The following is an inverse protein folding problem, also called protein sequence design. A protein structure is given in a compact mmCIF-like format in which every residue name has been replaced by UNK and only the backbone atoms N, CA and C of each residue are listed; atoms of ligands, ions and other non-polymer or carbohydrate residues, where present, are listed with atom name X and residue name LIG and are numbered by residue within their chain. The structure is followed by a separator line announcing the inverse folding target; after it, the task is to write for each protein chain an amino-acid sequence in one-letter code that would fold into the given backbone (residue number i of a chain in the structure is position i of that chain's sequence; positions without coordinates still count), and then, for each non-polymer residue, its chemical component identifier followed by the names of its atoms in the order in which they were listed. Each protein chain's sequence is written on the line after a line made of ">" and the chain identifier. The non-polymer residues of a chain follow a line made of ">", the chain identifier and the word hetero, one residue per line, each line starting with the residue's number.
data_IF_336561282756
#
_entry.id   IF_336561282756
#
_cell.length_a   1.000
_cell.length_b   1.000
_cell.length_c   1.000
_cell.angle_alpha   90.00
_cell.angle_beta   90.00
_cell.angle_gamma   90.00
#
_symmetry.space_group_name_H-M   'P 1'
#
loop_
_entity.id
_entity.type
_entity.pdbx_description
1 polymer ?
#
# COMPACT_ATOMS: atom_id res chain seq x y z
N UNK A 1 12.65 -10.47 -38.06
CA UNK A 1 12.43 -12.38 -37.57
C UNK A 1 14.11 -12.76 -37.83
N UNK A 2 14.48 -12.69 -36.65
CA UNK A 2 15.57 -13.45 -36.29
C UNK A 2 15.93 -13.48 -34.55
N UNK A 3 15.36 -14.50 -33.94
CA UNK A 3 15.64 -15.29 -32.41
C UNK A 3 17.18 -15.21 -32.18
N UNK A 4 17.76 -14.59 -30.84
CA UNK A 4 19.16 -14.84 -30.22
C UNK A 4 18.10 -15.73 -28.91
N UNK A 5 18.56 -16.71 -28.82
CA UNK A 5 18.08 -17.35 -27.02
C UNK A 5 19.40 -18.01 -27.19
N UNK A 6 20.16 -17.66 -25.78
CA UNK A 6 21.49 -18.15 -25.68
C UNK A 6 21.58 -18.99 -24.68
N UNK A 7 21.54 -20.52 -24.99
CA UNK A 7 21.63 -21.89 -24.85
C UNK A 7 22.84 -22.06 -24.05
N UNK A 8 22.67 -22.17 -22.80
CA UNK A 8 24.10 -22.68 -22.12
C UNK A 8 23.76 -24.30 -21.59
N UNK A 9 24.26 -25.09 -22.16
CA UNK A 9 24.59 -26.56 -22.23
C UNK A 9 25.28 -27.24 -20.84
N UNK A 10 24.74 -27.40 -19.77
CA UNK A 10 25.32 -28.15 -18.49
C UNK A 10 24.91 -29.33 -17.88
N UNK A 11 25.56 -30.63 -19.04
CA UNK A 11 25.36 -31.84 -18.34
C UNK A 11 25.91 -32.65 -17.18
N UNK A 12 25.48 -32.98 -16.22
CA UNK A 12 26.12 -33.51 -15.36
C UNK A 12 25.12 -34.50 -14.82
N UNK A 13 24.86 -36.30 -15.77
CA UNK A 13 24.03 -37.08 -15.31
C UNK A 13 24.35 -37.38 -13.97
N UNK A 14 23.56 -38.28 -13.12
CA UNK A 14 23.91 -39.29 -11.80
C UNK A 14 22.82 -39.99 -11.90
N UNK A 15 22.91 -41.11 -12.37
CA UNK A 15 22.08 -42.37 -12.39
C UNK A 15 22.29 -42.76 -10.53
N UNK A 16 21.24 -43.20 -10.30
CA UNK A 16 20.99 -44.10 -8.93
C UNK A 16 19.75 -45.01 -9.76
N UNK A 17 19.95 -46.04 -10.63
CA UNK A 17 18.87 -47.51 -10.59
C UNK A 17 18.91 -48.15 -9.41
N UNK A 18 17.68 -47.93 -8.47
CA UNK A 18 17.51 -49.22 -7.41
C UNK A 18 15.79 -49.50 -8.01
N UNK A 19 16.76 -51.13 -8.12
CA UNK A 19 15.38 -51.74 -8.36
C UNK A 19 14.74 -52.92 -7.43
N UNK A 20 13.83 -52.45 -6.51
CA UNK A 20 13.26 -53.10 -5.54
C UNK A 20 11.87 -53.49 -4.91
N UNK A 21 12.03 -54.46 -5.44
CA UNK A 21 10.69 -54.96 -5.62
C UNK A 21 10.29 -55.41 -4.17
N UNK A 22 8.88 -55.07 -3.30
CA UNK A 22 8.00 -55.55 -2.75
C UNK A 22 6.92 -55.56 -2.75
N UNK A 23 6.25 -56.39 -2.95
CA UNK A 23 4.51 -57.07 -3.06
C UNK A 23 3.85 -56.22 -1.98
N UNK A 24 2.75 -55.44 -2.02
CA UNK A 24 2.12 -54.98 -0.14
C UNK A 24 1.29 -54.41 -1.07
N UNK A 25 -0.36 -55.05 -0.94
CA UNK A 25 -1.14 -54.02 -1.37
C UNK A 25 -1.65 -53.08 -0.19
N UNK A 26 -1.96 -51.67 -0.37
CA UNK A 26 -3.04 -50.71 0.17
C UNK A 26 -2.95 -49.85 -0.64
N UNK A 27 -4.56 -49.98 -0.51
CA UNK A 27 -4.92 -49.00 -1.87
C UNK A 27 -5.28 -47.78 -0.58
N UNK A 28 -4.55 -47.51 0.10
CA UNK A 28 -4.53 -46.01 0.21
C UNK A 28 -3.96 -44.62 -0.20
N UNK A 29 -4.96 -44.47 -1.37
CA UNK A 29 -4.61 -43.15 -2.38
C UNK A 29 -4.68 -42.22 -1.61
N UNK A 30 -3.22 -41.64 -1.02
CA UNK A 30 -2.77 -40.48 -0.22
C UNK A 30 -2.85 -39.55 -1.32
N UNK A 31 -4.19 -38.86 -0.52
CA UNK A 31 -4.52 -37.37 -1.57
C UNK A 31 -3.76 -36.83 -1.61
N UNK A 32 -2.72 -36.56 -2.18
CA UNK A 32 -1.37 -35.70 -2.53
C UNK A 32 -2.14 -34.29 -2.12
N UNK A 33 -1.79 -33.63 -1.22
CA UNK A 33 -2.28 -32.49 -1.00
C UNK A 33 -1.41 -31.17 -1.78
N UNK A 34 -2.12 -31.30 -2.74
CA UNK A 34 -2.06 -30.39 -3.59
C UNK A 34 -1.54 -28.36 -2.73
N UNK A 35 -0.74 -27.96 -2.49
CA UNK A 35 -0.35 -26.97 -1.88
C UNK A 35 -1.52 -25.94 -3.13
N UNK A 36 -1.90 -24.90 -2.37
CA UNK A 36 -2.20 -23.91 -3.39
C UNK A 36 -2.52 -22.45 -2.93
N UNK A 37 -1.77 -21.71 -3.87
CA UNK A 37 -2.11 -19.77 -3.70
C UNK A 37 -3.52 -19.58 -4.45
N UNK A 38 -3.82 -18.77 -3.37
CA UNK A 38 -5.50 -18.17 -3.73
C UNK A 38 -5.62 -16.86 -3.79
N UNK A 39 -6.49 -16.05 -3.78
CA UNK A 39 -6.87 -14.48 -3.15
C UNK A 39 -7.78 -14.09 -4.52
N UNK A 40 -7.67 -12.78 -4.30
CA UNK A 40 -8.50 -11.96 -4.88
C UNK A 40 -7.76 -10.95 -5.84
N UNK A 41 -7.81 -10.19 -6.61
CA UNK A 41 -7.16 -9.13 -7.94
C UNK A 41 -8.26 -7.89 -7.52
N UNK A 42 -8.10 -7.13 -7.01
CA UNK A 42 -8.69 -5.61 -6.90
C UNK A 42 -8.50 -4.63 -7.35
N UNK A 43 -9.07 -3.16 -8.02
CA UNK A 43 -8.92 -2.26 -8.07
C UNK A 43 -9.56 -1.28 -7.25
N UNK A 44 -8.29 -0.83 -6.91
CA UNK A 44 -8.37 0.24 -5.57
C UNK A 44 -9.13 1.52 -6.29
N UNK A 45 -10.19 2.02 -6.00
CA UNK A 45 -11.19 3.36 -6.60
C UNK A 45 -11.44 4.32 -5.19
N UNK A 46 -11.64 5.20 -5.45
CA UNK A 46 -12.05 6.41 -4.38
C UNK A 46 -13.24 6.15 -3.66
N UNK A 47 -13.83 4.81 -4.33
CA UNK A 47 -15.08 4.07 -4.37
C UNK A 47 -15.60 2.92 -3.89
N UNK A 48 -14.39 2.60 -3.52
CA UNK A 48 -14.14 1.16 -2.68
C UNK A 48 -13.56 0.02 -3.67
N UNK A 49 -13.06 -0.94 -2.94
CA UNK A 49 -12.71 -2.16 -3.75
C UNK A 49 -13.84 -2.64 -5.13
N UNK A 50 -13.20 -2.79 -6.02
CA UNK A 50 -13.87 -2.85 -7.02
C UNK A 50 -13.12 -4.24 -7.74
N UNK A 51 -13.78 -5.50 -8.24
CA UNK A 51 -13.35 -6.95 -8.33
C UNK A 51 -13.15 -6.48 -9.97
N UNK A 52 -11.33 -6.79 -9.78
CA UNK A 52 -10.49 -6.72 -11.11
C UNK A 52 -10.24 -7.78 -12.39
N UNK A 53 -11.58 -7.99 -12.84
CA UNK A 53 -11.18 -10.04 -14.06
C UNK A 53 -10.09 -9.72 -15.46
N UNK A 54 -10.02 -10.81 -15.81
CA UNK A 54 -9.12 -10.73 -16.63
C UNK A 54 -7.57 -10.49 -16.54
N UNK A 55 -6.84 -10.45 -15.36
CA UNK A 55 -5.81 -10.29 -14.73
C UNK A 55 -4.93 -11.67 -14.76
N UNK A 56 -4.06 -11.44 -15.64
CA UNK A 56 -3.11 -12.63 -15.44
C UNK A 56 -2.40 -12.98 -14.65
N UNK A 57 -2.51 -14.17 -14.09
CA UNK A 57 -1.72 -14.61 -12.53
C UNK A 57 -0.68 -15.43 -13.09
N UNK A 58 0.29 -15.27 -13.05
CA UNK A 58 1.70 -15.99 -13.64
C UNK A 58 2.70 -16.37 -12.67
N UNK A 59 2.97 -17.92 -12.13
CA UNK A 59 3.64 -18.45 -11.38
C UNK A 59 4.98 -18.47 -11.93
N UNK A 60 5.72 -18.62 -10.55
CA UNK A 60 7.57 -17.99 -11.50
C UNK A 60 8.36 -19.33 -10.88
N UNK A 61 9.45 -19.99 -11.41
CA UNK A 61 10.68 -20.72 -10.20
C UNK A 61 11.47 -19.47 -10.06
N UNK A 62 11.96 -19.83 -8.57
CA UNK A 62 13.27 -19.58 -8.59
C UNK A 62 14.16 -18.56 -9.01
N UNK A 63 14.50 -18.37 -10.88
CA UNK A 63 15.38 -17.72 -11.22
C UNK A 63 14.43 -17.14 -12.07
N UNK A 64 13.03 -16.47 -11.93
CA UNK A 64 12.09 -15.29 -12.11
C UNK A 64 11.09 -16.23 -13.52
N UNK A 65 11.79 -17.21 -14.23
CA UNK A 65 10.67 -18.04 -15.72
C UNK A 65 9.22 -18.29 -14.74
N UNK A 66 9.22 -17.60 -16.26
CA UNK A 66 7.33 -18.27 -15.91
C UNK A 66 7.10 -19.82 -15.91
N UNK A 67 6.50 -20.47 -14.51
CA UNK A 67 6.25 -22.46 -14.94
C UNK A 67 4.82 -22.10 -15.35
N UNK A 68 4.11 -21.06 -14.99
CA UNK A 68 2.27 -21.58 -14.60
C UNK A 68 1.28 -20.15 -15.35
N UNK A 69 0.32 -20.22 -15.84
CA UNK A 69 -0.12 -19.32 -16.04
C UNK A 69 -1.63 -19.73 -16.56
N UNK A 70 -2.32 -18.46 -15.20
CA UNK A 70 -3.53 -18.64 -15.17
C UNK A 70 -4.48 -17.29 -15.41
N UNK A 71 -6.09 -16.74 -15.75
CA UNK A 71 -5.91 -15.93 -15.25
C UNK A 71 -7.17 -16.22 -13.84
N UNK A 72 -7.64 -14.48 -13.76
CA UNK A 72 -8.86 -14.87 -12.64
C UNK A 72 -9.82 -14.34 -13.08
N UNK A 73 -10.93 -14.76 -12.51
CA UNK A 73 -12.50 -14.93 -12.70
C UNK A 73 -13.13 -13.72 -12.93
N UNK A 74 -14.52 -13.60 -13.15
CA UNK A 74 -15.32 -12.32 -13.11
C UNK A 74 -15.02 -11.73 -11.90
N UNK A 75 -15.15 -12.07 -10.84
CA UNK A 75 -14.79 -11.56 -9.47
C UNK A 75 -13.78 -11.13 -8.92
N UNK A 76 -12.82 -11.49 -9.87
CA UNK A 76 -11.08 -10.76 -9.54
C UNK A 76 -10.82 -11.94 -8.64
N UNK A 77 -11.12 -13.39 -8.53
CA UNK A 77 -10.56 -14.60 -7.67
C UNK A 77 -9.70 -15.29 -8.29
N UNK A 78 -8.65 -15.57 -7.65
CA UNK A 78 -7.40 -16.92 -8.18
C UNK A 78 -7.44 -17.75 -7.66
N UNK A 79 -6.90 -18.63 -8.16
CA UNK A 79 -6.71 -20.22 -7.39
C UNK A 79 -5.53 -20.58 -8.43
N UNK A 80 -4.56 -21.18 -7.92
CA UNK A 80 -3.84 -21.82 -8.61
C UNK A 80 -2.91 -22.68 -7.60
N UNK A 81 -2.14 -24.02 -8.70
CA UNK A 81 -1.71 -25.16 -7.44
C UNK A 81 -0.14 -24.62 -7.55
N UNK A 82 0.14 -24.73 -6.46
CA UNK A 82 1.84 -24.28 -6.07
C UNK A 82 2.59 -25.68 -5.70
N UNK A 83 3.57 -26.05 -6.92
CA UNK A 83 4.35 -27.10 -6.58
C UNK A 83 5.80 -27.02 -6.30
N UNK A 84 6.42 -28.24 -5.96
CA UNK A 84 7.78 -27.43 -5.41
C UNK A 84 8.58 -27.45 -6.45
N UNK A 85 9.18 -25.80 -6.37
CA UNK A 85 9.64 -25.12 -7.16
C UNK A 85 9.31 -23.57 -7.81
N UNK A 86 7.80 -24.00 -7.55
CA UNK A 86 7.53 -22.21 -7.39
C UNK A 86 7.82 -21.59 -6.54
N UNK A 87 7.99 -20.41 -6.71
CA UNK A 87 8.47 -19.35 -5.61
C UNK A 87 7.83 -18.16 -5.85
N UNK A 88 7.90 -17.37 -6.86
CA UNK A 88 7.30 -16.10 -7.07
C UNK A 88 5.82 -16.11 -8.14
N UNK A 89 4.78 -15.16 -7.85
CA UNK A 89 3.76 -14.91 -8.69
C UNK A 89 3.43 -13.61 -9.08
N UNK A 90 2.89 -13.46 -9.99
CA UNK A 90 3.06 -11.97 -10.66
C UNK A 90 1.36 -11.93 -11.64
N UNK A 91 1.19 -11.00 -10.90
CA UNK A 91 -0.54 -10.19 -11.16
C UNK A 91 -0.21 -9.23 -12.61
N UNK A 92 -0.42 -9.59 -14.10
CA UNK A 92 -0.35 -8.88 -15.14
C UNK A 92 -1.59 -8.15 -15.84
N UNK A 93 -2.29 -6.87 -15.77
CA UNK A 93 -2.90 -6.40 -16.19
C UNK A 93 -2.31 -5.39 -17.62
N UNK A 94 -2.75 -6.07 -19.22
CA UNK A 94 -2.53 -5.28 -20.01
C UNK A 94 -2.84 -4.35 -20.93
N UNK A 95 -3.23 -3.47 -20.37
CA UNK A 95 -4.84 -2.66 -21.04
C UNK A 95 -4.16 -1.30 -22.28
N UNK A 96 -4.91 -0.18 -21.87
CA UNK A 96 -3.94 0.85 -22.44
C UNK A 96 -2.85 1.03 -21.57
N UNK A 97 -1.84 1.13 -20.36
CA UNK A 97 -1.14 1.08 -19.49
C UNK A 97 -1.03 -0.47 -19.36
N UNK A 98 0.59 -0.81 -18.75
CA UNK A 98 0.58 -1.91 -18.04
C UNK A 98 0.45 -1.99 -16.37
N UNK A 99 -0.20 -2.78 -16.20
CA UNK A 99 -0.18 -2.59 -14.33
C UNK A 99 0.38 -4.17 -14.09
N UNK A 100 1.48 -4.36 -13.12
CA UNK A 100 1.99 -5.66 -12.76
C UNK A 100 2.44 -5.25 -11.21
N UNK A 101 2.13 -6.25 -10.39
CA UNK A 101 2.38 -7.10 -9.52
C UNK A 101 3.08 -8.66 -9.38
N UNK A 102 4.29 -8.32 -8.44
CA UNK A 102 4.99 -9.59 -8.30
C UNK A 102 5.19 -9.71 -7.43
N UNK A 103 4.88 -10.83 -6.27
CA UNK A 103 5.55 -11.36 -5.02
C UNK A 103 6.51 -12.07 -4.65
N UNK A 104 7.59 -12.24 -4.36
CA UNK A 104 8.86 -12.57 -4.31
C UNK A 104 8.71 -13.45 -3.63
N UNK A 105 9.53 -15.03 -3.83
CA UNK A 105 9.62 -15.91 -2.48
C UNK A 105 8.26 -15.76 -1.73
N UNK A 106 7.06 -15.94 -2.11
CA UNK A 106 5.80 -16.20 -1.53
C UNK A 106 5.38 -17.74 -1.10
N UNK A 107 5.03 -18.27 -0.05
CA UNK A 107 4.12 -19.32 0.62
C UNK A 107 3.27 -19.43 -0.13
N UNK A 108 3.01 -21.14 -0.55
CA UNK A 108 0.97 -21.23 -0.63
C UNK A 108 0.28 -20.79 0.54
N UNK A 109 -1.09 -20.52 0.11
CA UNK A 109 -2.12 -20.41 1.26
C UNK A 109 -2.74 -19.28 0.59
N UNK A 110 -3.64 -18.02 1.33
CA UNK A 110 -3.87 -16.93 0.72
C UNK A 110 -3.01 -15.75 0.84
N UNK A 111 -3.03 -14.86 0.11
CA UNK A 111 -2.80 -13.64 -0.17
C UNK A 111 -3.67 -12.63 -0.17
N UNK A 112 -4.88 -12.89 0.35
CA UNK A 112 -5.67 -11.93 0.34
C UNK A 112 -6.28 -10.84 -0.13
N UNK A 113 -6.33 -9.50 -0.39
CA UNK A 113 -6.59 -8.57 -1.95
C UNK A 113 -5.77 -8.53 -2.62
N UNK A 114 -5.14 -8.29 -3.58
CA UNK A 114 -4.22 -8.20 -4.37
C UNK A 114 -4.58 -6.28 -5.02
N UNK A 115 -4.14 -5.75 -4.96
CA UNK A 115 -4.83 -3.89 -4.97
C UNK A 115 -3.89 -3.92 -6.79
N UNK A 116 -4.25 -4.03 -7.58
CA UNK A 116 -3.31 -3.57 -9.13
C UNK A 116 -4.29 -2.51 -9.44
N UNK A 117 -3.44 -1.47 -10.15
CA UNK A 117 -3.81 0.07 -10.68
C UNK A 117 -4.75 -0.44 -11.92
N UNK A 118 -5.99 0.43 -12.24
CA UNK A 118 -6.69 0.63 -13.71
C UNK A 118 -6.46 1.43 -14.53
N UNK A 119 -6.37 1.63 -15.33
CA UNK A 119 -7.03 2.09 -16.93
C UNK A 119 -8.34 2.94 -16.49
N UNK A 120 -9.58 2.56 -15.83
CA UNK A 120 -10.49 2.92 -15.82
C UNK A 120 -10.69 4.13 -14.70
N UNK A 121 -11.60 5.00 -15.66
CA UNK A 121 -11.94 6.43 -14.60
C UNK A 121 -12.96 6.12 -13.54
N UNK A 122 -12.75 6.32 -12.62
CA UNK A 122 -13.86 5.95 -11.28
C UNK A 122 -14.90 6.07 -11.74
N UNK A 123 -16.05 5.10 -12.10
CA UNK A 123 -17.36 5.31 -12.27
C UNK A 123 -18.22 5.65 -11.36
N UNK A 124 -18.22 6.22 -9.84
CA UNK A 124 -18.64 6.02 -9.34
C UNK A 124 -19.45 7.44 -9.11
N UNK A 125 -20.86 7.43 -8.34
CA UNK A 125 -21.62 8.68 -8.17
C UNK A 125 -20.77 9.45 -6.98
N UNK A 126 -19.82 10.51 -7.61
CA UNK A 126 -19.24 11.28 -6.60
C UNK A 126 -20.07 12.44 -6.50
N UNK A 127 -19.95 13.29 -5.64
CA UNK A 127 -20.44 14.71 -5.25
C UNK A 127 -19.78 15.38 -5.00
N UNK A 128 -19.69 17.23 -4.71
CA UNK A 128 -19.07 18.05 -3.95
C UNK A 128 -20.32 18.72 -3.09
N UNK A 129 -19.81 18.52 -1.65
CA UNK A 129 -20.28 19.04 -0.56
C UNK A 129 -19.72 20.32 -0.49
N UNK A 130 -20.80 21.41 0.20
CA UNK A 130 -20.07 22.80 0.83
C UNK A 130 -20.71 22.75 1.94
N UNK A 131 -20.41 23.27 2.89
CA UNK A 131 -20.60 23.70 4.09
C UNK A 131 -20.76 25.66 5.00
N UNK A 132 -21.40 25.21 4.83
CA UNK A 132 -22.18 27.25 5.18
C UNK A 132 -21.51 26.91 6.81
N UNK A 133 -20.97 27.83 7.29
CA UNK A 133 -20.22 28.81 8.39
C UNK A 133 -20.90 29.58 9.01
N UNK A 134 -21.38 30.05 7.85
CA UNK A 134 -22.32 31.84 8.73
C UNK A 134 -23.10 31.45 10.78
N UNK A 135 -23.32 30.40 10.74
CA UNK A 135 -23.75 30.40 12.31
C UNK A 135 -22.75 29.77 12.89
N UNK A 136 -21.63 29.33 12.63
CA UNK A 136 -20.82 28.83 13.73
C UNK A 136 -19.30 29.84 13.67
N UNK A 137 -19.44 30.30 12.77
CA UNK A 137 -17.97 31.72 12.60
C UNK A 137 -18.09 32.52 13.59
N UNK A 138 -19.44 33.37 13.90
CA UNK A 138 -19.57 34.05 14.87
C UNK A 138 -19.29 33.33 16.52
N UNK A 139 -19.66 32.44 16.66
CA UNK A 139 -19.42 31.33 18.13
C UNK A 139 -17.84 31.17 18.15
N UNK A 140 -17.38 30.38 17.14
CA UNK A 140 -15.69 30.12 17.22
C UNK A 140 -15.15 31.09 16.20
N UNK A 141 -14.75 32.20 16.79
CA UNK A 141 -14.20 33.32 15.59
C UNK A 141 -12.85 33.27 15.77
N UNK A 142 -12.37 32.02 16.36
CA UNK A 142 -10.92 32.25 16.47
C UNK A 142 -10.46 30.37 15.73
N UNK A 143 -11.47 29.76 15.36
CA UNK A 143 -11.62 28.38 14.95
C UNK A 143 -10.89 28.76 13.00
N UNK A 144 -10.25 27.34 12.46
CA UNK A 144 -10.49 27.21 11.32
C UNK A 144 -11.58 25.76 10.90
N UNK A 145 -12.41 25.49 10.23
CA UNK A 145 -12.91 24.15 9.78
C UNK A 145 -11.68 23.47 8.84
N UNK A 146 -11.88 21.97 9.47
CA UNK A 146 -11.00 20.98 8.49
C UNK A 146 -12.15 19.90 8.70
N UNK A 147 -11.81 19.13 7.10
CA UNK A 147 -11.51 20.01 5.74
C UNK A 147 -11.93 21.35 6.00
N UNK A 148 -11.44 21.91 4.92
CA UNK A 148 -11.70 23.21 4.27
C UNK A 148 -13.71 23.24 3.78
N UNK A 149 -14.19 24.13 4.11
CA UNK A 149 -15.71 24.36 3.86
C UNK A 149 -16.08 24.30 3.12
N UNK A 150 -15.28 24.45 1.91
CA UNK A 150 -15.23 24.52 0.04
C UNK A 150 -15.05 23.06 -0.57
N UNK A 151 -16.08 22.55 -1.73
CA UNK A 151 -15.83 21.10 -2.58
C UNK A 151 -15.02 19.89 -1.84
N UNK A 152 -15.68 19.62 -1.04
CA UNK A 152 -15.23 18.57 -0.23
C UNK A 152 -15.80 17.42 -1.30
N UNK A 153 -14.96 16.55 -1.79
CA UNK A 153 -15.48 15.48 -2.50
C UNK A 153 -15.88 14.26 -2.01
N UNK A 154 -17.07 13.60 -2.23
CA UNK A 154 -17.67 12.50 -1.42
C UNK A 154 -18.17 11.35 -2.91
N UNK A 155 -18.08 10.39 -2.52
CA UNK A 155 -18.28 8.93 -3.20
C UNK A 155 -19.39 8.21 -2.78
N UNK A 156 -20.20 7.64 -3.36
CA UNK A 156 -21.38 6.84 -3.09
C UNK A 156 -20.48 5.57 -2.86
N UNK A 157 -20.27 4.73 -2.16
CA UNK A 157 -20.26 3.05 -1.85
C UNK A 157 -21.34 2.55 -1.27
N UNK A 158 -21.54 0.99 -2.11
CA UNK A 158 -22.68 0.80 -2.06
C UNK A 158 -23.91 1.69 -1.85
N UNK A 159 -24.47 2.37 -2.51
CA UNK A 159 -25.45 3.44 -2.77
C UNK A 159 -25.49 4.33 -1.53
N UNK A 160 -24.55 4.72 -0.89
CA UNK A 160 -24.55 5.72 -0.32
C UNK A 160 -23.23 6.66 -0.07
N UNK A 161 -23.39 7.99 0.62
CA UNK A 161 -22.29 8.39 0.90
C UNK A 161 -21.66 8.28 2.30
N UNK A 162 -20.43 8.14 2.83
CA UNK A 162 -19.76 8.22 3.77
C UNK A 162 -20.19 9.55 4.65
N UNK A 163 -20.51 9.59 5.96
CA UNK A 163 -20.50 11.06 6.81
C UNK A 163 -18.75 11.91 6.62
N UNK A 164 -19.23 12.73 6.80
CA UNK A 164 -18.32 13.51 6.81
C UNK A 164 -17.53 13.61 7.98
N UNK A 165 -16.84 13.51 8.59
CA UNK A 165 -15.74 14.26 10.19
C UNK A 165 -15.27 15.09 9.79
N UNK A 166 -16.12 16.56 10.64
CA UNK A 166 -15.36 17.67 10.52
C UNK A 166 -14.74 18.23 12.03
N UNK A 167 -13.42 19.26 12.12
CA UNK A 167 -13.00 19.52 13.17
C UNK A 167 -13.19 21.16 13.14
N UNK A 168 -13.20 21.73 13.88
CA UNK A 168 -13.07 23.50 14.59
C UNK A 168 -11.55 23.38 15.03
N UNK A 169 -10.94 24.18 14.34
CA UNK A 169 -9.40 23.76 15.02
C UNK A 169 -8.89 25.16 15.53
N UNK A 170 -8.77 25.47 16.45
CA UNK A 170 -7.78 26.85 17.28
C UNK A 170 -7.36 27.10 16.25
N UNK A 171 -7.03 28.35 16.41
CA UNK A 171 -5.53 28.95 16.02
C UNK A 171 -5.02 29.25 17.02
N UNK A 172 -5.58 29.18 18.21
CA UNK A 172 -4.64 29.54 19.36
C UNK A 172 -3.99 28.21 20.18
N UNK A 173 -2.90 28.32 20.35
CA UNK A 173 -2.29 27.64 21.11
C UNK A 173 -2.57 27.09 22.49
N UNK A 174 -3.05 25.51 23.18
CA UNK A 174 -3.87 25.23 24.37
C UNK A 174 -4.69 25.49 24.35
N UNK A 175 -5.71 25.68 23.28
CA UNK A 175 -7.37 25.44 23.31
C UNK A 175 -7.65 24.02 22.23
N UNK A 176 -8.44 22.99 23.03
CA UNK A 176 -8.78 21.75 22.56
C UNK A 176 -9.87 22.15 21.41
N UNK A 177 -9.54 21.43 20.03
CA UNK A 177 -10.44 21.53 19.06
C UNK A 177 -11.83 21.09 19.35
N UNK A 178 -12.78 21.05 18.58
CA UNK A 178 -13.85 20.31 18.64
C UNK A 178 -14.35 19.40 17.55
N UNK A 179 -15.10 18.46 16.97
CA UNK A 179 -15.57 17.31 16.13
C UNK A 179 -16.77 17.20 15.93
N UNK A 180 -16.58 16.66 14.98
CA UNK A 180 -18.57 16.37 14.55
C UNK A 180 -18.13 15.32 13.50
N UNK A 181 -19.14 14.71 13.25
CA UNK A 181 -19.48 14.17 11.93
C UNK A 181 -21.16 14.59 11.13
N UNK A 182 -20.66 14.25 10.06
CA UNK A 182 -22.04 15.03 9.20
C UNK A 182 -22.71 13.99 8.31
N UNK A 183 -23.33 13.35 7.90
CA UNK A 183 -24.38 12.63 7.24
C UNK A 183 -24.75 13.61 6.24
N UNK A 184 -24.17 13.14 4.75
CA UNK A 184 -24.38 13.56 3.99
C UNK A 184 -25.36 13.17 2.92
N UNK A 185 -25.81 11.72 3.31
CA UNK A 185 -26.90 10.97 2.48
C UNK A 185 -28.30 11.93 2.24
N UNK A 186 -28.67 13.14 2.77
CA UNK A 186 -29.89 13.89 2.47
C UNK A 186 -29.73 15.06 1.67
N UNK A 187 -28.57 15.23 1.08
CA UNK A 187 -28.56 16.46 0.16
C UNK A 187 -28.96 16.28 -1.16
N UNK A 188 -29.37 17.43 -1.52
CA UNK A 188 -29.83 17.52 -2.91
C UNK A 188 -28.71 18.51 -3.81
N UNK A 189 -28.14 17.85 -4.63
CA UNK A 189 -27.40 18.56 -5.27
C UNK A 189 -26.96 20.08 -5.22
N UNK A 190 -26.13 20.10 -4.73
CA UNK A 190 -25.89 21.61 -4.73
C UNK A 190 -26.24 22.70 -3.45
N UNK A 191 -26.52 22.19 -2.90
CA UNK A 191 -26.77 23.09 -1.30
C UNK A 191 -25.74 22.37 -0.67
N UNK A 192 -25.05 23.80 0.19
CA UNK A 192 -24.81 23.86 0.93
C UNK A 192 -25.41 23.08 2.69
N UNK A 193 -24.38 22.21 3.12
CA UNK A 193 -24.85 21.97 4.47
C UNK A 193 -24.65 23.14 5.90
N UNK A 194 -25.96 23.51 6.11
CA UNK A 194 -25.57 24.57 7.13
C UNK A 194 -25.48 23.87 8.72
N UNK A 195 -23.72 24.19 8.85
CA UNK A 195 -23.34 23.66 10.43
C UNK A 195 -23.34 25.31 11.33
N UNK A 196 -24.18 24.50 12.41
CA UNK A 196 -25.15 24.95 13.22
C UNK A 196 -23.97 25.13 14.85
N UNK A 197 -24.53 25.63 16.16
CA UNK A 197 -23.41 25.01 17.28
C UNK A 197 -24.05 24.04 17.95
N UNK A 198 -25.12 23.32 17.77
CA UNK A 198 -25.62 22.12 18.03
C UNK A 198 -24.89 20.87 17.53
N UNK A 199 -24.07 21.37 16.55
CA UNK A 199 -23.46 20.17 16.08
C UNK A 199 -21.97 19.70 16.56
N UNK A 200 -21.32 21.21 17.37
CA UNK A 200 -20.40 21.13 17.83
C UNK A 200 -20.32 21.04 19.10
N UNK A 201 -21.79 20.82 19.83
CA UNK A 201 -21.92 20.69 21.55
C UNK A 201 -21.46 19.40 21.95
N UNK A 202 -20.91 19.34 23.32
CA UNK A 202 -21.49 18.09 24.07
C UNK A 202 -19.40 17.81 24.25
N UNK A 203 -19.74 16.84 25.74
CA UNK A 203 -17.97 16.81 26.20
C UNK A 203 -17.34 15.61 25.64
N UNK A 204 -18.07 14.97 24.49
CA UNK A 204 -17.54 13.88 23.76
C UNK A 204 -16.85 14.13 22.88
N UNK A 205 -17.45 15.40 21.96
CA UNK A 205 -16.46 16.29 21.06
C UNK A 205 -15.46 16.55 21.40
N UNK A 206 -15.44 17.27 21.90
CA UNK A 206 -13.59 17.97 22.36
C UNK A 206 -12.69 17.30 22.10
N UNK A 207 -11.86 17.20 21.52
CA UNK A 207 -10.39 16.63 21.61
C UNK A 207 -9.24 16.48 22.75
N UNK A 208 -8.93 15.35 22.70
CA UNK A 208 -8.22 15.03 23.85
C UNK A 208 -6.80 15.09 23.04
N UNK A 209 -6.24 15.59 23.64
CA UNK A 209 -4.25 16.11 23.84
C UNK A 209 -3.82 14.74 23.28
N UNK A 210 -3.11 14.36 22.48
CA UNK A 210 -2.09 12.85 22.51
C UNK A 210 -0.60 13.50 22.89
N UNK A 211 -0.60 12.58 23.79
CA UNK A 211 0.82 12.47 24.02
C UNK A 211 2.20 11.90 23.30
N UNK A 212 2.66 12.61 22.59
CA UNK A 212 4.07 12.04 21.62
C UNK A 212 5.27 12.27 22.41
N UNK A 213 6.05 11.20 22.32
CA UNK A 213 7.39 10.87 22.45
C UNK A 213 8.52 11.16 20.98
N UNK A 214 9.43 11.62 20.78
CA UNK A 214 10.34 11.59 19.85
C UNK A 214 10.47 12.45 18.25
N UNK A 215 9.85 13.12 18.80
CA UNK A 215 9.44 13.84 17.87
C UNK A 215 10.53 14.93 17.74
N UNK A 216 11.23 15.89 16.54
CA UNK A 216 11.84 16.41 16.50
C UNK A 216 11.31 18.28 15.07
N UNK A 217 12.14 18.98 15.44
CA UNK A 217 11.75 20.06 14.89
C UNK A 217 11.61 19.74 13.15
N UNK A 218 10.74 20.46 12.52
CA UNK A 218 10.62 19.55 11.41
C UNK A 218 9.51 18.21 10.30
N UNK A 219 9.32 17.74 11.92
CA UNK A 219 8.24 16.72 12.14
C UNK A 219 6.94 16.87 11.42
N UNK A 220 6.08 16.31 10.71
CA UNK A 220 4.77 16.36 10.51
C UNK A 220 4.08 15.47 11.33
N UNK A 221 2.93 15.92 11.71
CA UNK A 221 1.77 15.30 12.86
C UNK A 221 0.83 15.35 11.97
N UNK A 222 -0.28 14.17 11.83
CA UNK A 222 -1.70 14.11 11.65
C UNK A 222 -2.06 13.01 12.31
N UNK A 223 -3.45 13.52 12.86
CA UNK A 223 -4.29 12.23 13.21
C UNK A 223 -5.21 12.19 12.55
N UNK A 224 -5.55 10.77 12.15
CA UNK A 224 -6.98 10.72 11.40
C UNK A 224 -7.53 9.13 12.09
N UNK A 225 -8.65 9.35 11.42
CA UNK A 225 -9.87 8.42 11.68
C UNK A 225 -10.40 7.64 10.33
N UNK A 226 -10.44 6.10 10.46
CA UNK A 226 -10.61 5.35 9.80
C UNK A 226 -12.37 4.96 9.47
N UNK A 227 -12.89 5.85 8.63
CA UNK A 227 -14.30 5.33 8.45
C UNK A 227 -14.13 4.06 8.47
N UNK A 228 -15.15 2.95 9.04
CA UNK A 228 -14.92 1.53 8.53
C UNK A 228 -15.43 1.09 7.77
N UNK A 229 -14.67 0.69 6.46
CA UNK A 229 -15.31 0.72 5.20
C UNK A 229 -14.14 0.17 3.85
N UNK A 230 -14.08 -1.06 3.44
CA UNK A 230 -13.58 -1.42 2.22
C UNK A 230 -12.01 -0.48 1.39
N UNK A 231 -12.89 0.67 1.63
CA UNK A 231 -12.36 1.83 0.25
C UNK A 231 -11.17 2.93 1.16
N UNK A 232 -10.45 2.49 2.26
CA UNK A 232 -9.67 3.58 2.84
C UNK A 232 -9.96 5.01 2.67
N UNK A 233 -11.34 5.23 2.79
CA UNK A 233 -11.40 6.75 2.61
C UNK A 233 -10.81 7.42 4.11
N UNK A 234 -9.03 7.55 4.37
CA UNK A 234 -9.05 8.16 5.15
C UNK A 234 -9.03 9.95 5.59
N UNK A 235 -9.84 10.15 6.94
CA UNK A 235 -10.36 11.42 6.85
C UNK A 235 -9.20 12.27 8.47
N UNK A 236 -8.05 12.56 7.70
CA UNK A 236 -7.18 13.19 8.10
C UNK A 236 -7.09 14.67 8.61
N UNK A 237 -7.11 14.81 9.93
CA UNK A 237 -6.82 16.35 10.04
C UNK A 237 -4.81 16.73 10.40
N UNK A 238 -4.62 16.80 9.62
CA UNK A 238 -3.13 17.54 9.76
C UNK A 238 -3.02 18.72 11.02
N UNK A 239 -2.36 18.56 11.85
CA UNK A 239 -1.75 19.23 13.30
C UNK A 239 -0.65 20.04 12.70
N UNK A 240 -0.64 21.41 13.70
CA UNK A 240 0.52 21.82 13.26
C UNK A 240 1.38 22.03 14.48
N UNK A 241 0.90 21.73 15.40
CA UNK A 241 1.83 21.62 16.99
C UNK A 241 1.69 20.18 17.53
N UNK A 242 0.81 20.29 17.73
CA UNK A 242 -0.58 19.00 18.92
C UNK A 242 -1.24 17.93 18.12
N UNK A 243 -1.13 16.84 18.38
CA UNK A 243 -2.05 15.80 17.49
C UNK A 243 -3.54 15.40 18.49
N UNK A 244 -4.34 16.17 18.29
CA UNK A 244 -6.13 15.64 19.06
C UNK A 244 -6.61 14.06 18.38
N UNK A 245 -7.02 13.69 19.83
CA UNK A 245 -7.93 12.62 19.44
C UNK A 245 -9.22 12.33 20.03
N UNK A 246 -10.28 12.32 19.56
CA UNK A 246 -12.00 12.68 19.29
C UNK A 246 -12.38 10.81 19.77
N UNK A 247 -11.75 9.80 20.73
CA UNK A 247 -12.33 8.46 20.61
C UNK A 247 -13.94 8.16 21.04
N UNK A 248 -14.76 9.12 21.17
CA UNK A 248 -16.18 9.27 21.65
C UNK A 248 -16.87 9.93 20.08
N UNK A 249 -16.08 10.47 19.30
CA UNK A 249 -16.76 10.90 18.19
C UNK A 249 -16.29 9.88 16.83
N UNK A 250 -15.34 9.55 16.90
CA UNK A 250 -14.90 8.64 16.15
C UNK A 250 -14.61 7.66 16.25
N UNK A 251 -14.61 6.45 14.94
CA UNK A 251 -14.33 5.00 15.44
C UNK A 251 -12.86 4.75 15.89
N UNK A 252 -12.20 4.12 14.71
CA UNK A 252 -11.00 3.98 14.66
C UNK A 252 -10.16 5.10 14.54
N UNK A 253 -9.36 5.57 15.41
CA UNK A 253 -8.32 6.72 15.14
C UNK A 253 -6.95 6.47 15.16
N UNK A 254 -6.03 7.04 14.38
CA UNK A 254 -4.49 7.35 14.24
C UNK A 254 -4.03 7.87 14.22
N UNK A 255 -2.41 8.47 15.05
CA UNK A 255 -1.92 9.11 14.97
C UNK A 255 -0.84 8.73 14.05
N UNK A 256 -0.14 10.01 13.21
CA UNK A 256 1.04 9.47 12.03
C UNK A 256 1.99 10.78 12.45
N UNK A 257 2.90 10.42 12.34
CA UNK A 257 4.11 11.32 12.71
C UNK A 257 4.97 10.86 11.17
N UNK A 258 5.56 11.97 10.75
CA UNK A 258 6.24 11.89 9.18
C UNK A 258 7.47 13.12 9.03
N UNK A 259 8.34 12.78 8.30
CA UNK A 259 9.43 13.31 7.99
C UNK A 259 9.42 13.18 6.37
N UNK A 260 10.10 14.58 6.08
CA UNK A 260 10.29 14.30 4.26
C UNK A 260 11.16 15.22 4.20
N UNK A 261 12.03 14.55 3.09
CA UNK A 261 13.42 15.61 2.63
C UNK A 261 13.10 15.64 0.78
N UNK A 262 13.71 16.57 -0.06
CA UNK A 262 14.17 16.46 -1.29
C UNK A 262 15.39 16.77 -1.73
N UNK A 263 15.61 16.13 -2.56
CA UNK A 263 17.28 16.03 -3.30
C UNK A 263 17.07 16.75 -4.65
N UNK A 264 17.33 17.91 -5.20
CA UNK A 264 17.56 17.71 -6.74
C UNK A 264 19.02 17.90 -7.14
N UNK A 265 19.19 16.46 -7.79
CA UNK A 265 20.20 16.90 -8.58
C UNK A 265 20.65 17.56 -9.52
N UNK A 266 21.83 18.20 -9.80
CA UNK A 266 22.21 18.87 -11.48
C UNK A 266 22.19 18.22 -13.01
N UNK A 267 21.85 16.97 -12.64
CA UNK A 267 21.12 16.41 -13.95
C UNK A 267 19.69 16.01 -14.06
N UNK A 268 19.12 16.76 -13.26
CA UNK A 268 17.46 16.71 -13.31
C UNK A 268 16.93 15.70 -12.56
N UNK A 269 18.14 14.99 -11.86
CA UNK A 269 17.13 14.03 -11.07
C UNK A 269 17.00 14.55 -9.69
N UNK A 270 15.32 14.15 -9.22
CA UNK A 270 14.83 14.38 -7.99
C UNK A 270 14.80 13.27 -7.51
N UNK A 271 15.02 13.37 -5.80
CA UNK A 271 15.25 12.11 -4.80
C UNK A 271 13.93 12.99 -4.19
N UNK A 272 12.93 12.22 -3.36
CA UNK A 272 12.00 12.47 -2.36
C UNK A 272 12.07 10.84 -1.45
N UNK A 273 12.43 11.27 -0.34
CA UNK A 273 12.29 10.97 0.94
C UNK A 273 11.07 11.34 1.87
N UNK A 274 10.27 10.22 2.05
CA UNK A 274 9.47 9.91 3.20
C UNK A 274 9.72 8.72 4.44
N UNK A 275 9.81 9.30 5.64
CA UNK A 275 9.64 8.44 6.49
C UNK A 275 8.44 8.65 7.41
N UNK A 276 7.34 7.88 7.35
CA UNK A 276 6.55 7.92 8.47
C UNK A 276 5.97 6.54 9.33
N UNK A 277 5.23 7.08 10.84
CA UNK A 277 4.90 6.10 11.85
C UNK A 277 3.60 5.94 11.99
N UNK A 278 2.98 5.62 12.04
CA UNK A 278 1.52 5.41 12.25
C UNK A 278 1.18 4.48 13.44
N UNK A 279 0.04 5.25 14.27
CA UNK A 279 -0.22 4.22 15.16
C UNK A 279 -1.60 3.87 15.96
N UNK A 280 -2.16 2.92 16.14
CA UNK A 280 -3.33 3.18 16.55
C UNK A 280 -3.55 3.66 17.93
N UNK A 281 -4.76 4.78 18.10
CA UNK A 281 -4.97 5.58 19.33
C UNK A 281 -6.21 4.48 19.78
N UNK A 282 -6.16 4.13 21.29
CA UNK A 282 -6.64 3.11 21.64
C UNK A 282 -7.14 3.78 23.25
N UNK A 283 -6.04 4.35 23.57
CA UNK A 283 -6.30 5.43 24.79
C UNK A 283 -5.40 7.04 24.94
N UNK A 284 -5.99 8.30 24.55
CA UNK A 284 -5.84 9.26 24.17
C UNK A 284 -4.45 9.39 25.58
N UNK A 285 -4.63 9.24 26.53
CA UNK A 285 -3.88 9.18 27.95
C UNK A 285 -2.64 8.58 27.71
N UNK A 286 -2.10 7.60 26.91
CA UNK A 286 -0.80 7.15 26.99
C UNK A 286 0.57 7.93 26.34
N UNK A 287 1.50 7.54 26.41
CA UNK A 287 2.87 7.87 25.43
C UNK A 287 2.65 7.50 24.04
N UNK A 288 2.42 7.96 23.02
CA UNK A 288 2.91 7.46 21.54
C UNK A 288 4.54 7.14 21.11
N UNK A 289 4.84 6.65 20.82
CA UNK A 289 6.59 7.26 20.37
C UNK A 289 5.95 7.06 18.99
N UNK A 290 6.50 8.49 18.44
CA UNK A 290 6.41 9.17 17.19
C UNK A 290 8.05 9.02 16.90
N UNK A 291 8.83 8.21 16.65
CA UNK A 291 9.99 7.85 16.63
C UNK A 291 10.30 7.37 15.19
N UNK A 292 10.57 8.27 14.02
CA UNK A 292 10.91 7.92 12.54
C UNK A 292 12.45 8.20 12.19
N UNK A 293 12.72 7.64 11.04
CA UNK A 293 14.06 7.10 10.65
C UNK A 293 14.24 8.72 9.73
N UNK A 294 15.29 9.41 9.80
CA UNK A 294 15.26 10.65 9.27
C UNK A 294 17.06 10.49 8.43
N UNK A 295 17.53 9.37 8.33
CA UNK A 295 18.59 9.38 7.60
C UNK A 295 18.43 8.44 6.57
N UNK A 296 18.42 9.61 5.39
CA UNK A 296 17.89 8.58 3.96
C UNK A 296 19.40 7.96 3.35
N UNK A 297 20.44 8.34 3.53
CA UNK A 297 21.79 7.82 3.23
C UNK A 297 22.07 6.41 3.17
N UNK A 298 21.95 5.80 4.07
CA UNK A 298 21.98 4.23 4.13
C UNK A 298 21.21 3.68 3.38
N UNK A 299 20.04 4.34 3.25
CA UNK A 299 18.84 3.51 2.26
C UNK A 299 19.54 3.60 0.83
N UNK A 300 19.87 5.03 0.44
CA UNK A 300 20.69 5.27 -0.63
C UNK A 300 21.55 4.42 -1.32
N UNK A 301 22.61 4.41 -0.03
CA UNK A 301 23.78 3.51 -0.20
C UNK A 301 23.14 1.79 -0.88
N UNK A 302 22.07 1.49 0.29
CA UNK A 302 21.76 0.01 0.56
C UNK A 302 20.79 -0.46 -1.54
N UNK A 303 20.14 1.07 -1.69
CA UNK A 303 19.88 0.61 -3.15
C UNK A 303 20.54 0.93 -4.15
N UNK A 304 21.35 1.38 -4.27
CA UNK A 304 22.37 1.50 -5.49
C UNK A 304 23.11 0.13 -6.07
N UNK A 305 23.15 -0.87 -4.93
CA UNK A 305 23.46 -2.19 -5.97
C UNK A 305 22.17 -2.78 -6.78
N UNK A 306 21.07 -2.45 -6.36
CA UNK A 306 19.55 -2.73 -6.66
C UNK A 306 19.57 -1.90 -8.35
N UNK A 307 19.70 -0.60 -8.23
CA UNK A 307 20.20 0.19 -9.03
C UNK A 307 20.80 -0.16 -10.17
N UNK A 308 21.79 -0.67 -9.91
CA UNK A 308 23.29 -0.83 -11.15
C UNK A 308 22.83 -1.87 -11.87
N UNK A 309 22.03 -3.16 -11.19
CA UNK A 309 21.65 -4.38 -11.61
C UNK A 309 20.70 -4.47 -12.14
N UNK A 310 19.39 -3.45 -12.15
CA UNK A 310 18.58 -2.99 -12.88
C UNK A 310 18.93 -2.82 -14.24
N UNK A 311 19.87 -1.75 -13.96
CA UNK A 311 20.07 -1.03 -15.54
C UNK A 311 21.32 -1.86 -16.28
N UNK A 312 21.51 -2.95 -15.41
CA UNK A 312 22.58 -3.77 -16.14
C UNK A 312 21.47 -5.22 -16.90
N UNK A 313 20.51 -5.08 -16.48
CA UNK A 313 19.69 -6.21 -17.19
C UNK A 313 20.20 -7.64 -16.06
N UNK A 314 20.55 -7.66 -14.74
CA UNK A 314 21.05 -8.51 -13.86
C UNK A 314 20.23 -9.39 -12.87
N UNK A 315 20.52 -10.30 -12.06
CA UNK A 315 19.73 -10.95 -11.15
C UNK A 315 20.41 -9.98 -9.84
N UNK A 316 19.91 -9.59 -9.23
CA UNK A 316 20.39 -8.65 -7.86
C UNK A 316 20.15 -8.91 -6.81
N UNK A 317 21.47 -9.10 -5.66
CA UNK A 317 21.16 -9.07 -4.51
C UNK A 317 20.56 -7.88 -3.38
N UNK A 318 20.05 -7.67 -2.73
CA UNK A 318 19.53 -6.44 -1.90
C UNK A 318 19.49 -7.06 -0.56
N UNK A 319 19.93 -5.98 0.16
CA UNK A 319 19.98 -6.37 1.82
C UNK A 319 19.74 -5.12 2.73
N UNK A 320 18.32 -4.85 3.08
CA UNK A 320 17.49 -3.56 3.90
C UNK A 320 18.44 -4.12 5.50
N UNK A 321 18.63 -5.27 6.34
CA UNK A 321 18.69 -5.76 7.37
C UNK A 321 19.61 -4.30 8.22
N UNK A 322 20.38 -4.05 7.41
CA UNK A 322 21.49 -2.76 8.29
C UNK A 322 20.63 -1.66 8.38
N UNK A 323 19.65 -1.31 7.51
CA UNK A 323 18.84 -0.45 7.90
C UNK A 323 17.47 0.27 9.17
N UNK A 324 17.32 -1.10 9.49
CA UNK A 324 16.20 -1.75 10.13
C UNK A 324 16.13 -3.15 10.28
N UNK A 325 16.67 -3.46 11.83
CA UNK A 325 16.28 -4.94 11.80
C UNK A 325 14.55 -5.16 11.69
N UNK A 326 13.88 -4.42 11.96
CA UNK A 326 11.88 -4.83 12.20
C UNK A 326 11.38 -4.51 10.56
N UNK A 327 12.35 -4.75 9.59
CA UNK A 327 11.57 -4.39 8.18
C UNK A 327 10.95 -5.92 8.04
N UNK A 328 9.84 -5.89 8.00
CA UNK A 328 9.13 -7.11 7.53
C UNK A 328 8.65 -7.04 6.02
N UNK A 329 8.81 -6.14 5.19
CA UNK A 329 8.97 -6.25 3.70
C UNK A 329 9.19 -5.31 3.08
N UNK A 330 9.70 -5.31 1.37
CA UNK A 330 10.33 -4.32 0.02
C UNK A 330 9.46 -4.69 -0.17
N UNK A 331 9.18 -3.31 -0.79
CA UNK A 331 8.67 -2.68 -2.37
C UNK A 331 9.24 -2.01 -2.92
N UNK A 332 9.33 -2.92 -4.45
CA UNK A 332 10.03 -1.68 -5.64
C UNK A 332 9.29 -1.16 -6.28
N UNK A 333 9.18 -0.06 -6.65
CA UNK A 333 7.98 0.83 -7.54
C UNK A 333 8.77 0.83 -8.96
N UNK A 334 8.50 0.04 -10.31
CA UNK A 334 9.06 0.83 -10.86
C UNK A 334 8.33 1.22 -12.25
N UNK A 335 8.64 2.42 -12.67
CA UNK A 335 6.85 2.72 -13.60
C UNK A 335 7.79 3.79 -14.53
N UNK A 336 6.39 3.97 -15.66
CA UNK A 336 6.80 5.79 -16.31
C UNK A 336 5.23 5.74 -16.45
N UNK A 337 4.61 6.91 -17.23
CA UNK A 337 3.58 6.93 -17.74
C UNK A 337 2.73 6.37 -18.23
N UNK A 338 3.00 5.13 -18.92
CA UNK A 338 2.71 4.15 -19.92
C UNK A 338 2.70 2.76 -19.10
N UNK A 339 3.16 2.93 -18.00
CA UNK A 339 3.48 1.38 -17.14
C UNK A 339 3.34 1.69 -15.29
N UNK A 340 3.59 0.39 -14.36
CA UNK A 340 3.99 0.43 -13.58
C UNK A 340 4.02 -1.23 -13.05
N UNK A 341 4.96 -1.49 -12.13
CA UNK A 341 5.51 -2.54 -11.70
C UNK A 341 6.19 -2.29 -10.44
N UNK A 342 4.97 -2.85 -9.49
CA UNK A 342 5.76 -3.37 -7.83
C UNK A 342 6.29 -4.96 -7.76
N UNK A 343 6.88 -5.02 -7.20
CA UNK A 343 7.93 -6.13 -6.67
C UNK A 343 7.95 -5.98 -4.70
N UNK A 344 7.02 -6.94 -4.71
CA UNK A 344 7.22 -6.90 -3.01
C UNK A 344 7.92 -8.04 -2.37
N UNK A 345 9.32 -7.95 -1.42
CA UNK A 345 9.49 -9.22 -0.94
C UNK A 345 9.99 -9.38 0.52
N UNK A 346 11.28 -10.04 0.74
CA UNK A 346 11.44 -9.86 2.27
C UNK A 346 12.41 -8.80 2.24
N UNK A 347 13.02 -8.22 3.59
CA UNK A 347 14.06 -7.06 3.50
C UNK A 347 15.20 -7.60 2.92
N UNK A 348 15.73 -8.55 2.80
CA UNK A 348 16.56 -9.22 2.07
C UNK A 348 16.40 -10.16 1.30
N UNK A 349 17.18 -10.20 0.53
CA UNK A 349 16.79 -11.27 -1.00
C UNK A 349 17.71 -11.02 -2.00
N UNK A 350 17.45 -11.88 -3.33
CA UNK A 350 17.61 -11.32 -4.65
C UNK A 350 16.18 -11.12 -6.19
N UNK A 351 16.66 -9.73 -6.50
CA UNK A 351 15.72 -9.74 -7.43
C UNK A 351 16.15 -10.78 -8.32
N UNK A 352 15.57 -11.34 -8.82
CA UNK A 352 15.43 -12.26 -10.53
C UNK A 352 15.37 -11.42 -11.48
N UNK A 353 15.46 -11.99 -12.68
CA UNK A 353 14.84 -11.93 -14.22
C UNK A 353 13.38 -12.07 -14.02
N UNK A 354 12.64 -11.38 -14.04
CA UNK A 354 11.30 -12.21 -13.76
C UNK A 354 10.84 -11.88 -15.21
N UNK A 355 10.12 -12.91 -15.46
CA UNK A 355 9.79 -13.48 -17.02
C UNK A 355 8.34 -12.66 -17.41
N UNK A 356 8.03 -11.90 -17.97
CA UNK A 356 7.09 -10.92 -18.47
C UNK A 356 6.30 -11.82 -19.51
N UNK A 357 4.58 -11.53 -19.97
CA UNK A 357 4.23 -11.95 -21.06
C UNK A 357 4.85 -10.68 -22.40
N UNK A 358 5.39 -11.28 -23.33
CA UNK A 358 5.99 -10.81 -24.59
C UNK A 358 5.39 -9.30 -24.65
N UNK A 359 3.94 -9.15 -25.07
CA UNK A 359 3.27 -7.66 -24.84
C UNK A 359 3.52 -6.64 -23.81
N UNK A 360 3.85 -7.31 -22.77
CA UNK A 360 3.99 -6.72 -21.33
C UNK A 360 5.57 -6.04 -21.51
N UNK A 361 6.65 -6.78 -22.09
CA UNK A 361 7.68 -6.50 -22.08
C UNK A 361 8.01 -5.31 -23.20
N UNK A 362 7.38 -5.52 -24.14
CA UNK A 362 7.21 -4.82 -25.61
C UNK A 362 6.80 -3.57 -25.21
N UNK A 363 5.54 -3.26 -24.00
CA UNK A 363 4.99 -2.06 -23.32
C UNK A 363 6.19 -1.00 -22.85
N UNK A 364 6.97 -2.33 -21.62
CA UNK A 364 8.16 -1.70 -21.13
C UNK A 364 9.18 -0.89 -22.04
N UNK A 365 9.56 -1.49 -23.28
CA UNK A 365 10.37 -1.27 -23.46
C UNK A 365 10.25 -0.24 -25.12
N UNK A 366 9.40 -0.17 -25.50
CA UNK A 366 8.62 1.30 -25.76
C UNK A 366 8.61 2.18 -25.25
N UNK A 367 8.70 2.45 -23.91
CA UNK A 367 8.18 3.68 -23.22
C UNK A 367 9.68 3.98 -21.99
N UNK A 368 10.83 3.42 -22.48
CA UNK A 368 12.19 3.74 -21.94
C UNK A 368 12.58 4.77 -22.69
N UNK A 369 11.82 5.66 -23.34
CA UNK A 369 12.31 6.92 -23.75
C UNK A 369 11.68 8.12 -22.87
N UNK A 370 10.82 7.94 -21.99
CA UNK A 370 10.50 9.01 -20.65
C UNK A 370 10.88 8.55 -19.25
N UNK A 371 10.56 9.57 -19.11
CA UNK A 371 11.22 10.13 -17.17
C UNK A 371 10.91 8.59 -16.84
N UNK A 372 11.47 7.50 -15.84
CA UNK A 372 11.31 6.53 -15.24
C UNK A 372 11.68 6.88 -14.25
N UNK A 373 10.66 6.17 -13.17
CA UNK A 373 10.49 6.61 -11.90
C UNK A 373 11.08 4.98 -10.77
N UNK A 374 12.37 5.03 -9.76
CA UNK A 374 12.09 3.75 -9.05
C UNK A 374 11.73 4.33 -7.75
N UNK A 375 10.51 3.95 -7.12
CA UNK A 375 10.26 4.32 -5.76
C UNK A 375 11.04 2.83 -4.52
N UNK A 376 11.20 2.76 -3.38
CA UNK A 376 11.28 1.71 -2.60
C UNK A 376 10.47 2.22 -1.16
N UNK A 377 9.72 1.44 -0.76
CA UNK A 377 9.16 1.61 0.16
C UNK A 377 9.63 0.13 1.10
N UNK A 378 10.33 0.75 2.60
CA UNK A 378 10.11 -0.25 3.70
C UNK A 378 8.87 -0.08 4.74
N UNK A 379 8.71 -1.50 4.86
CA UNK A 379 7.44 -1.42 5.64
C UNK A 379 7.76 -2.46 6.73
N UNK A 380 7.66 -1.79 8.19
CA UNK A 380 8.09 -2.21 9.19
C UNK A 380 6.52 -2.57 9.90
N UNK A 381 5.99 -3.88 10.15
CA UNK A 381 4.79 -4.25 10.80
C UNK A 381 5.22 -4.80 12.47
N UNK A 382 4.15 -4.35 13.30
CA UNK A 382 4.18 -4.40 14.83
C UNK A 382 4.29 -5.91 14.83
N UNK A 383 3.60 -6.50 14.46
CA UNK A 383 2.84 -8.01 14.68
C UNK A 383 4.19 -8.97 13.69
N UNK A 384 4.76 -8.47 12.94
CA UNK A 384 5.43 -9.27 11.87
C UNK A 384 6.88 -9.09 11.66
N UNK A 385 7.39 -10.56 12.01
CA UNK A 385 8.96 -10.21 12.56
C UNK A 385 9.45 -11.08 11.30
N UNK A 386 8.71 -11.32 10.12
CA UNK A 386 9.07 -11.59 8.92
C UNK A 386 8.57 -12.07 7.70
N UNK A 387 9.01 -11.67 6.28
CA UNK A 387 8.15 -11.62 5.11
C UNK A 387 6.66 -12.50 5.28
N UNK A 388 7.11 -13.58 5.72
CA UNK A 388 5.74 -14.65 5.81
C UNK A 388 4.84 -14.37 6.73
N UNK A 389 5.23 -13.94 7.63
CA UNK A 389 4.31 -13.22 8.79
C UNK A 389 3.50 -11.61 8.05
N UNK A 390 4.43 -10.83 7.51
CA UNK A 390 3.29 -9.74 7.10
C UNK A 390 2.51 -10.37 6.23
N UNK A 391 2.67 -10.87 4.91
CA UNK A 391 1.87 -11.45 4.19
C UNK A 391 0.53 -12.14 4.84
N UNK A 392 1.00 -13.36 5.64
CA UNK A 392 -0.03 -13.73 6.20
C UNK A 392 -0.98 -12.20 7.01
N UNK A 393 -0.52 -11.95 8.09
CA UNK A 393 -1.03 -10.35 8.37
C UNK A 393 -1.91 -9.68 7.11
N UNK A 394 -1.59 -9.08 6.07
CA UNK A 394 -1.79 -8.77 5.19
C UNK A 394 -2.92 -8.93 4.86
N UNK A 395 -3.23 -10.81 4.69
CA UNK A 395 -4.06 -11.56 3.78
C UNK A 395 -5.55 -11.33 4.71
N UNK A 396 -5.63 -11.04 6.20
CA UNK A 396 -6.54 -11.06 7.26
C UNK A 396 -6.86 -9.77 6.85
N UNK A 397 -5.83 -8.59 7.41
CA UNK A 397 -6.24 -6.99 7.00
C UNK A 397 -7.02 -6.66 5.87
N UNK A 398 -6.40 -6.78 4.52
CA UNK A 398 -6.73 -6.22 3.39
C UNK A 398 -8.30 -6.78 3.73
N UNK A 399 -8.36 -7.40 4.36
CA UNK A 399 -10.34 -7.78 3.70
C UNK A 399 -11.27 -7.13 4.87
N UNK A 400 -10.60 -6.99 5.74
CA UNK A 400 -11.12 -5.87 6.97
C UNK A 400 -10.96 -4.46 7.27
N UNK A 401 -9.54 -4.06 7.21
CA UNK A 401 -9.61 -2.66 7.33
C UNK A 401 -8.09 -2.66 6.59
N UNK A 402 -7.78 -1.57 5.72
CA UNK A 402 -7.12 -1.39 4.45
C UNK A 402 -5.68 -0.72 5.46
N UNK A 403 -5.64 -1.09 6.88
CA UNK A 403 -4.18 -0.47 7.14
C UNK A 403 -3.63 -1.40 8.00
N UNK A 404 -2.20 -1.67 7.92
CA UNK A 404 -1.24 -2.35 8.80
C UNK A 404 -1.36 -1.61 9.82
N UNK A 405 -2.55 -1.67 11.25
CA UNK A 405 -1.84 -0.19 12.35
C UNK A 405 -1.28 -1.25 13.08
N UNK A 406 -0.48 0.31 13.52
CA UNK A 406 1.39 0.40 13.76
C UNK A 406 1.99 -0.13 13.14
N UNK A 407 2.20 0.67 11.79
CA UNK A 407 3.46 0.17 10.77
C UNK A 407 4.19 1.43 11.05
N UNK A 408 5.66 1.14 10.59
CA UNK A 408 5.92 2.26 10.24
C UNK A 408 6.80 2.16 8.74
N UNK A 409 6.73 3.28 8.35
CA UNK A 409 6.84 3.34 6.31
C UNK A 409 8.32 4.07 6.21
N UNK A 410 9.43 3.36 5.29
CA UNK A 410 9.92 4.82 4.52
C UNK A 410 10.06 4.24 3.64
N UNK A 411 9.66 5.42 2.51
CA UNK A 411 9.90 5.36 0.88
C UNK A 411 10.54 6.56 0.55
N UNK A 412 11.66 6.43 -0.41
CA UNK A 412 12.62 6.19 -1.05
C UNK A 412 11.97 6.65 -2.67
N UNK A 413 11.46 7.80 -3.32
CA UNK A 413 11.38 7.69 -5.02
C UNK A 413 12.42 8.77 -5.27
N UNK A 414 13.03 8.29 -6.45
CA UNK A 414 13.99 8.55 -7.73
C UNK A 414 13.33 8.78 -8.97
N UNK A 415 12.97 10.02 -9.42
CA UNK A 415 12.63 10.45 -11.02
C UNK A 415 13.56 11.20 -11.10
N UNK A 416 13.81 10.76 -13.08
CA UNK A 416 14.57 11.84 -13.76
C UNK A 416 15.24 10.57 -14.71
N UNK A 417 15.67 10.87 -16.02
CA UNK A 417 16.81 10.10 -16.28
C UNK A 417 17.29 8.95 -15.56
N UNK A 418 17.17 7.77 -15.46
CA UNK A 418 17.35 6.64 -14.47
C UNK A 418 18.21 5.81 -15.48
#
# INVERSE_FOLDING_TARGET
>A
MEGNKLVLVGLTLSLLTACGGGSGGDNNSASVIVETIKGRVINETTCGNQSYPGVEVLVHDNAGKIVKRVKNTDDGEFSVSWDKGDTHISFVKNGVNLHAKTLLNVSAGDLGLIPLKSDATNNCDCTYVNFDTSEIAPLYPNTQLLPSSSNVKVCKVEGKYQSINLALVPTQDGVAPIATSIDVNNLINGQAILLKAEDFNGEYRQGQAITLDGLVSGDHLSTGSVSNRQSGADQQFSWQQSAYAFPQQFGEEYVSASHTQFHNLPNGTSIFYLSAHTQQIHDANKIYNAEINRDFAPLLEALQPVLEGVAANQATSYDFSQYDANISAVNFELGSQAWDWSIEGAKSGTLPLIELPTDAVHKINLSTSFNSSLGLILVESKNSTSYADFRQEWAKVSRDSYFLTDAKVSILHISGKI
#
